data_IF_857106669419
#
_entry.id   IF_857106669419
#
_cell.length_a   1.000
_cell.length_b   1.000
_cell.length_c   1.000
_cell.angle_alpha   90.00
_cell.angle_beta   90.00
_cell.angle_gamma   90.00
#
_symmetry.space_group_name_H-M   'P 1'
#
loop_
_entity.id
_entity.type
_entity.pdbx_description
1 polymer ?
#
# COMPACT_ATOMS: atom_id res chain seq x y z
N UNK A 1 -28.64 23.99 -62.42
CA UNK A 1 -28.79 22.84 -61.46
C UNK A 1 -27.24 22.00 -61.18
N UNK A 2 -26.26 22.63 -61.77
CA UNK A 2 -24.85 22.13 -61.33
C UNK A 2 -24.24 22.59 -60.57
N UNK A 3 -24.60 23.79 -60.02
CA UNK A 3 -23.99 24.45 -58.30
C UNK A 3 -24.65 23.90 -57.60
N UNK A 4 -25.53 23.09 -57.55
CA UNK A 4 -26.62 21.80 -55.74
C UNK A 4 -25.89 20.77 -56.15
N UNK A 5 -25.37 20.26 -56.96
CA UNK A 5 -24.43 18.84 -57.14
C UNK A 5 -23.50 19.00 -56.09
N UNK A 6 -22.43 20.02 -56.75
CA UNK A 6 -21.12 20.33 -56.10
C UNK A 6 -20.75 20.78 -54.85
N UNK A 7 -22.04 21.44 -54.08
CA UNK A 7 -22.17 21.76 -52.94
C UNK A 7 -23.12 20.20 -51.81
N UNK A 8 -23.77 19.13 -52.27
CA UNK A 8 -23.99 18.17 -52.16
C UNK A 8 -22.79 17.34 -52.01
N UNK A 9 -21.98 17.32 -52.69
CA UNK A 9 -20.92 16.51 -53.08
C UNK A 9 -19.39 16.76 -52.02
N UNK A 10 -19.37 17.70 -51.82
CA UNK A 10 -18.72 18.77 -50.80
C UNK A 10 -18.66 18.21 -49.58
N UNK A 11 -20.13 17.92 -49.20
CA UNK A 11 -21.03 17.85 -47.94
C UNK A 11 -20.46 16.31 -46.92
N UNK A 12 -20.87 15.61 -48.39
CA UNK A 12 -20.73 13.96 -48.02
C UNK A 12 -19.19 14.12 -48.18
N UNK A 13 -18.46 14.21 -48.38
CA UNK A 13 -17.18 14.18 -48.44
C UNK A 13 -16.24 14.74 -46.88
N UNK A 14 -16.86 15.75 -46.56
CA UNK A 14 -16.88 16.42 -44.87
C UNK A 14 -16.85 15.46 -44.20
N UNK A 15 -18.78 14.82 -43.91
CA UNK A 15 -19.44 13.92 -43.46
C UNK A 15 -18.11 12.35 -42.83
N UNK A 16 -18.05 11.99 -44.46
CA UNK A 16 -16.68 10.69 -44.31
C UNK A 16 -15.82 10.87 -43.53
N UNK A 17 -14.91 12.11 -44.09
CA UNK A 17 -13.85 12.33 -43.20
C UNK A 17 -14.05 12.97 -41.42
N UNK A 18 -15.18 13.40 -41.30
CA UNK A 18 -15.32 13.17 -40.01
C UNK A 18 -15.37 11.74 -39.10
N UNK A 19 -16.60 11.04 -39.88
CA UNK A 19 -16.32 9.64 -39.32
C UNK A 19 -15.46 8.99 -39.33
N UNK A 20 -14.27 9.25 -40.40
CA UNK A 20 -12.62 8.64 -40.25
C UNK A 20 -11.79 9.26 -38.89
N UNK A 21 -12.24 10.53 -38.60
CA UNK A 21 -11.77 11.22 -37.44
C UNK A 21 -12.20 10.84 -35.97
N UNK A 22 -13.14 10.44 -36.13
CA UNK A 22 -14.08 9.80 -35.03
C UNK A 22 -13.58 8.28 -34.84
N UNK A 23 -13.60 7.66 -35.72
CA UNK A 23 -12.84 6.20 -35.69
C UNK A 23 -12.03 6.14 -35.28
N UNK A 24 -10.92 6.83 -35.42
CA UNK A 24 -9.44 6.94 -35.28
C UNK A 24 -9.20 7.38 -34.23
N UNK A 25 -9.82 8.59 -33.48
CA UNK A 25 -9.95 8.88 -31.98
C UNK A 25 -10.12 7.69 -31.08
N UNK A 26 -11.56 7.14 -31.49
CA UNK A 26 -12.11 5.81 -30.64
C UNK A 26 -11.31 4.55 -30.36
N UNK A 27 -10.43 4.37 -31.74
CA UNK A 27 -9.86 3.08 -31.92
C UNK A 27 -8.47 3.52 -30.98
N UNK A 28 -8.06 5.38 -30.97
CA UNK A 28 -6.46 5.51 -30.50
C UNK A 28 -7.03 4.90 -28.64
N UNK A 29 -8.69 5.68 -28.58
CA UNK A 29 -8.96 5.73 -26.79
C UNK A 29 -8.75 4.44 -26.43
N UNK A 30 -9.59 3.14 -27.19
CA UNK A 30 -9.59 2.10 -26.95
C UNK A 30 -7.82 1.06 -26.76
N UNK A 31 -7.28 1.42 -27.39
CA UNK A 31 -5.95 0.99 -27.37
C UNK A 31 -5.22 1.75 -25.93
N UNK A 32 -5.48 3.26 -25.40
CA UNK A 32 -4.96 3.45 -24.68
C UNK A 32 -5.81 2.96 -23.48
N UNK A 33 -6.73 3.16 -23.73
CA UNK A 33 -7.23 1.82 -22.18
C UNK A 33 -6.78 0.94 -21.78
N UNK A 34 -6.57 -0.02 -23.26
CA UNK A 34 -6.24 -1.58 -23.23
C UNK A 34 -4.42 -1.70 -23.10
N UNK A 35 -4.07 0.01 -23.22
CA UNK A 35 -2.28 -0.08 -22.81
C UNK A 35 -2.19 0.23 -21.20
N UNK A 36 -3.63 0.39 -20.42
CA UNK A 36 -3.45 1.46 -19.31
C UNK A 36 -2.72 0.70 -18.14
N UNK A 37 -2.98 -0.56 -18.15
CA UNK A 37 -3.09 -2.09 -17.53
C UNK A 37 -1.90 -2.52 -17.40
N UNK A 38 -0.84 -2.67 -18.75
CA UNK A 38 0.26 -2.93 -17.95
C UNK A 38 1.31 -1.73 -17.97
N UNK A 39 0.97 -0.48 -18.30
CA UNK A 39 1.76 0.17 -17.93
C UNK A 39 1.75 0.92 -16.62
N UNK A 40 0.22 0.68 -15.58
CA UNK A 40 0.32 0.64 -14.09
C UNK A 40 1.12 -0.14 -13.41
N UNK A 41 1.31 -1.51 -14.20
CA UNK A 41 1.66 -2.79 -13.36
C UNK A 41 3.31 -2.69 -13.57
N UNK A 42 3.87 -1.59 -14.85
CA UNK A 42 5.10 -1.68 -14.97
C UNK A 42 5.73 -0.58 -13.98
N UNK A 43 5.02 0.32 -13.61
CA UNK A 43 5.13 1.67 -13.13
C UNK A 43 4.78 1.29 -11.33
N UNK A 44 4.24 -0.05 -11.31
CA UNK A 44 4.34 -0.37 -10.07
C UNK A 44 5.17 -0.98 -9.36
N UNK A 45 5.52 -1.67 -10.24
CA UNK A 45 6.67 -2.90 -9.91
C UNK A 45 8.28 -2.30 -10.12
N UNK A 46 8.49 -1.00 -10.96
CA UNK A 46 9.92 -0.34 -10.72
C UNK A 46 9.50 0.25 -9.38
N UNK A 47 8.41 1.25 -8.83
CA UNK A 47 8.24 1.96 -7.49
C UNK A 47 8.57 0.55 -6.46
N UNK A 48 7.96 -0.45 -6.24
CA UNK A 48 8.12 -1.78 -5.63
C UNK A 48 9.91 -1.68 -5.53
N UNK A 49 10.53 -1.70 -6.55
CA UNK A 49 12.05 -2.65 -6.91
C UNK A 49 12.51 -1.40 -6.17
N UNK A 50 12.29 -0.19 -6.24
CA UNK A 50 13.01 1.33 -6.07
C UNK A 50 13.29 1.24 -4.22
N UNK A 51 11.56 1.11 -3.54
CA UNK A 51 11.30 1.07 -2.50
C UNK A 51 12.16 0.12 -1.53
N UNK A 52 11.87 -1.16 -2.42
CA UNK A 52 13.01 -2.79 -1.78
C UNK A 52 14.40 -2.55 -1.82
N UNK A 53 14.84 -2.09 -2.71
CA UNK A 53 16.20 -1.85 -3.06
C UNK A 53 16.52 -0.79 -1.76
N UNK A 54 16.34 0.57 -1.68
CA UNK A 54 16.44 1.73 -1.13
C UNK A 54 16.46 1.17 0.71
N UNK A 55 14.73 -0.10 0.98
CA UNK A 55 15.12 -0.88 2.50
C UNK A 55 16.49 -1.83 2.53
N UNK A 56 16.56 -2.50 1.45
CA UNK A 56 17.79 -3.52 1.64
C UNK A 56 18.98 -2.47 1.81
N UNK A 57 19.17 -1.41 1.19
CA UNK A 57 20.86 -0.69 1.63
C UNK A 57 20.82 0.16 3.51
N UNK A 58 19.50 0.42 3.42
CA UNK A 58 19.90 0.48 5.07
C UNK A 58 20.86 0.24 6.02
N UNK A 59 21.34 0.89 6.46
CA UNK A 59 22.01 0.45 8.04
C UNK A 59 20.95 -0.06 8.73
N UNK A 60 21.48 -0.65 9.81
CA UNK A 60 20.67 -0.68 11.51
C UNK A 60 21.06 0.65 11.93
N UNK A 61 22.21 1.55 11.92
CA UNK A 61 22.09 2.49 12.34
C UNK A 61 20.97 3.94 11.73
N UNK A 62 20.45 3.71 10.33
CA UNK A 62 20.11 4.16 9.80
C UNK A 62 18.35 4.04 9.88
N UNK A 63 18.07 2.85 10.03
CA UNK A 63 16.87 2.47 10.93
C UNK A 63 16.79 2.82 12.01
N UNK A 64 17.69 3.04 12.87
CA UNK A 64 17.48 3.33 14.38
C UNK A 64 17.33 5.14 14.20
N UNK A 65 17.97 5.17 13.52
CA UNK A 65 18.10 6.95 13.37
C UNK A 65 16.58 7.59 13.02
N UNK A 66 16.20 6.68 11.47
CA UNK A 66 14.60 7.02 11.72
C UNK A 66 13.82 6.69 12.39
N UNK A 67 13.74 5.40 13.60
CA UNK A 67 12.74 4.80 14.42
C UNK A 67 13.23 6.17 15.34
N UNK A 68 14.13 7.16 16.07
CA UNK A 68 14.56 8.23 16.86
C UNK A 68 14.25 9.56 15.92
N UNK A 69 13.72 9.53 14.57
CA UNK A 69 13.46 10.75 13.68
C UNK A 69 11.89 11.52 14.44
N UNK A 70 11.46 12.88 14.30
CA UNK A 70 10.46 13.09 14.24
C UNK A 70 8.76 12.65 13.42
N UNK A 71 8.11 12.64 13.43
CA UNK A 71 6.88 11.85 12.80
C UNK A 71 5.55 12.22 13.31
N UNK A 72 4.46 12.88 12.08
CA UNK A 72 3.59 12.76 12.69
C UNK A 72 2.51 11.72 12.99
N UNK A 73 1.24 12.22 13.85
CA UNK A 73 0.33 11.25 14.50
C UNK A 73 -0.99 11.71 14.46
N UNK A 74 -1.16 13.04 13.64
CA UNK A 74 -2.38 13.57 13.55
C UNK A 74 -2.88 13.00 12.32
N UNK A 75 -4.32 12.06 12.97
CA UNK A 75 -5.07 11.23 12.05
C UNK A 75 -5.81 11.77 11.34
N UNK A 76 -6.34 12.94 12.31
CA UNK A 76 -7.43 13.88 11.34
C UNK A 76 -6.62 14.35 10.03
N UNK A 77 -5.21 14.70 9.70
CA UNK A 77 -5.14 15.18 8.82
C UNK A 77 -4.55 14.20 7.99
N UNK A 78 -5.49 12.87 7.43
CA UNK A 78 -5.39 11.82 6.89
C UNK A 78 -6.42 12.17 5.85
N UNK A 79 -5.85 12.25 4.48
CA UNK A 79 -6.84 11.98 3.27
C UNK A 79 -6.93 10.61 2.61
N UNK A 80 -8.18 10.22 2.42
CA UNK A 80 -8.34 9.54 1.09
C UNK A 80 -7.74 8.81 0.15
N UNK A 81 -7.31 8.07 -0.57
CA UNK A 81 -6.67 7.93 -1.74
C UNK A 81 -7.44 8.66 -3.24
N UNK A 82 -6.88 9.64 -3.49
CA UNK A 82 -7.08 10.24 -4.74
C UNK A 82 -6.08 10.25 -5.53
N UNK A 83 -6.48 10.37 -7.08
CA UNK A 83 -5.41 11.12 -7.73
C UNK A 83 -3.98 12.30 -7.56
N UNK A 84 -4.46 13.12 -7.08
CA UNK A 84 -4.48 14.45 -6.50
C UNK A 84 -3.27 14.23 -4.77
N UNK A 85 -3.30 12.80 -3.87
CA UNK A 85 -2.69 12.42 -3.45
C UNK A 85 -1.50 11.74 -3.76
N UNK A 86 -2.20 11.37 -4.36
CA UNK A 86 -0.93 9.96 -5.34
C UNK A 86 0.39 10.49 -5.99
N UNK A 87 -0.22 12.00 -6.88
CA UNK A 87 0.57 12.62 -7.66
C UNK A 87 1.46 13.88 -6.83
N UNK A 88 0.92 14.26 -5.56
CA UNK A 88 1.47 15.15 -4.70
C UNK A 88 2.58 14.27 -3.92
N UNK A 89 2.65 12.68 -3.74
CA UNK A 89 3.55 12.12 -2.88
C UNK A 89 4.53 11.54 -4.21
N UNK A 90 4.30 11.80 -5.40
CA UNK A 90 5.54 11.42 -6.46
C UNK A 90 6.00 12.84 -6.27
N UNK A 91 5.43 13.87 -5.98
CA UNK A 91 5.94 15.09 -6.32
C UNK A 91 7.07 15.23 -5.05
N UNK A 92 6.80 15.02 -3.77
CA UNK A 92 7.53 14.98 -2.63
C UNK A 92 8.62 14.53 -2.19
N UNK A 93 8.67 13.31 -3.17
CA UNK A 93 9.89 12.31 -3.04
C UNK A 93 10.61 12.55 -1.59
N UNK A 94 9.89 12.58 -0.54
CA UNK A 94 10.20 12.50 0.71
C UNK A 94 10.55 11.17 0.70
N UNK A 95 12.17 11.10 1.42
CA UNK A 95 12.31 9.60 1.51
C UNK A 95 11.48 9.11 2.82
N UNK A 96 10.47 8.30 2.73
CA UNK A 96 9.78 7.82 3.69
C UNK A 96 10.34 7.30 4.94
N UNK A 97 11.00 7.23 6.27
CA UNK A 97 11.34 6.95 7.18
C UNK A 97 11.46 5.61 7.38
N UNK A 98 11.21 4.56 6.38
CA UNK A 98 11.40 3.21 6.44
C UNK A 98 12.43 2.89 7.90
N UNK A 99 11.23 1.86 8.55
CA UNK A 99 12.07 1.43 9.99
C UNK A 99 11.85 -0.33 10.08
N UNK A 100 11.60 -1.09 8.64
CA UNK A 100 11.46 -2.41 8.68
C UNK A 100 10.37 -3.13 7.50
N UNK A 101 10.06 -4.10 7.69
CA UNK A 101 9.15 -4.74 6.70
C UNK A 101 8.30 -5.68 7.20
N UNK A 102 7.52 -5.94 6.96
CA UNK A 102 6.10 -7.11 7.52
C UNK A 102 5.51 -7.72 6.21
N UNK A 103 5.54 -9.11 6.40
CA UNK A 103 4.88 -10.05 5.30
C UNK A 103 3.73 -10.92 6.12
N UNK A 104 2.98 -11.16 5.65
CA UNK A 104 2.29 -12.08 5.75
C UNK A 104 1.40 -12.81 4.40
N UNK A 105 2.22 -14.04 4.11
CA UNK A 105 2.35 -15.25 3.01
C UNK A 105 1.06 -15.63 2.25
N UNK A 106 0.19 -15.87 3.20
CA UNK A 106 -1.10 -16.56 2.85
C UNK A 106 -1.95 -15.77 1.99
N UNK A 107 -1.43 -14.42 2.43
CA UNK A 107 -2.38 -13.30 1.58
C UNK A 107 -1.85 -12.86 0.21
N UNK A 108 -0.49 -13.03 0.02
CA UNK A 108 0.71 -12.03 -0.38
C UNK A 108 0.85 -10.78 -0.31
N UNK A 109 0.93 -10.33 1.12
CA UNK A 109 0.96 -9.30 1.81
C UNK A 109 2.63 -8.95 1.94
N UNK A 110 3.42 -7.74 1.18
CA UNK A 110 4.33 -7.75 1.79
C UNK A 110 4.45 -6.25 1.60
N UNK A 111 5.09 -5.29 2.53
CA UNK A 111 5.33 -3.69 2.77
C UNK A 111 6.20 -3.35 3.67
N UNK A 112 6.91 -2.36 2.90
CA UNK A 112 7.94 -1.58 4.29
C UNK A 112 7.27 -1.13 5.58
N UNK A 113 8.00 -1.43 6.51
CA UNK A 113 7.22 -0.14 7.79
C UNK A 113 8.09 1.01 7.71
N UNK A 114 6.85 1.95 7.70
CA UNK A 114 7.26 3.40 7.77
C UNK A 114 7.03 3.68 9.10
N UNK A 115 7.80 5.20 9.50
CA UNK A 115 7.38 5.70 11.03
C UNK A 115 6.43 7.25 10.86
N UNK A 116 5.55 7.03 11.66
CA UNK A 116 4.40 8.08 11.87
C UNK A 116 3.30 7.54 10.69
N UNK A 117 2.41 8.83 10.85
CA UNK A 117 1.14 8.67 10.08
C UNK A 117 1.08 9.78 9.30
N UNK A 118 1.20 9.95 7.71
CA UNK A 118 1.00 10.60 6.73
C UNK A 118 0.17 10.19 5.33
N UNK A 119 -0.50 10.61 4.79
CA UNK A 119 -1.06 10.11 3.17
C UNK A 119 0.19 9.99 2.61
N UNK A 120 1.66 10.53 2.53
CA UNK A 120 2.59 9.70 1.92
C UNK A 120 3.14 8.39 2.08
N UNK A 121 3.05 8.78 3.90
CA UNK A 121 3.84 7.15 4.45
C UNK A 121 2.71 5.89 4.46
N UNK A 122 1.14 6.28 4.11
CA UNK A 122 0.37 5.28 4.06
C UNK A 122 -0.20 4.85 2.50
N UNK A 123 0.72 5.67 1.74
CA UNK A 123 0.67 5.11 0.41
C UNK A 123 1.85 4.42 -0.45
N UNK A 124 2.78 4.72 0.63
CA UNK A 124 4.48 3.44 0.77
C UNK A 124 4.33 1.99 1.21
N UNK A 125 3.49 2.75 2.68
CA UNK A 125 3.78 1.07 3.33
C UNK A 125 2.93 1.43 4.52
N UNK A 126 3.04 0.07 5.46
CA UNK A 126 2.72 0.03 6.57
C UNK A 126 3.13 1.07 7.69
N UNK A 127 2.15 2.34 7.99
CA UNK A 127 2.89 3.39 8.65
C UNK A 127 2.85 2.64 10.41
N UNK A 128 3.36 3.66 11.29
CA UNK A 128 3.56 3.30 13.11
C UNK A 128 2.24 4.08 12.99
N UNK A 129 1.32 4.04 14.33
CA UNK A 129 -0.07 4.49 14.57
C UNK A 129 0.63 5.20 16.05
N UNK A 130 1.34 5.11 16.53
CA UNK A 130 2.00 5.71 17.75
C UNK A 130 3.14 5.80 17.77
N UNK A 131 3.63 7.09 18.95
CA UNK A 131 5.11 7.52 19.10
C UNK A 131 5.35 6.63 20.08
N UNK A 132 6.95 5.98 19.47
CA UNK A 132 7.55 5.22 20.84
C UNK A 132 7.09 3.94 20.61
N UNK A 133 6.41 3.36 20.06
CA UNK A 133 6.18 1.66 19.99
C UNK A 133 7.33 1.21 19.88
N UNK A 134 7.99 -0.23 20.37
CA UNK A 134 8.82 -0.76 19.91
C UNK A 134 8.54 -2.19 19.07
N UNK A 135 8.83 -2.82 18.25
CA UNK A 135 8.44 -3.82 17.11
C UNK A 135 9.13 -5.33 18.72
N UNK A 136 7.88 -5.96 18.91
CA UNK A 136 7.54 -7.21 19.67
C UNK A 136 7.47 -6.81 21.26
N UNK A 137 6.93 -5.74 21.78
CA UNK A 137 6.65 -4.82 22.81
C UNK A 137 4.92 -4.04 22.46
N UNK A 138 4.38 -4.35 23.89
CA UNK A 138 3.20 -4.08 23.70
C UNK A 138 2.42 -4.21 22.70
N UNK A 139 1.61 -3.11 22.04
CA UNK A 139 0.51 -3.19 21.10
C UNK A 139 1.25 -2.72 20.19
N UNK A 140 2.29 -3.14 19.36
CA UNK A 140 2.55 -2.46 17.98
C UNK A 140 1.21 -2.47 16.87
N UNK A 141 1.00 -0.91 16.48
CA UNK A 141 -0.15 -0.55 15.99
C UNK A 141 0.49 -0.39 14.54
N UNK A 142 0.04 -0.98 13.51
CA UNK A 142 0.45 -0.50 11.92
C UNK A 142 -0.93 -0.16 11.32
N UNK A 143 -0.70 0.87 10.43
CA UNK A 143 -1.89 1.22 9.50
C UNK A 143 -1.69 1.52 7.97
N UNK A 144 -2.51 1.18 7.03
CA UNK A 144 -2.10 1.56 5.57
C UNK A 144 -3.39 1.51 5.33
N UNK A 145 -3.46 1.97 4.01
CA UNK A 145 -4.77 2.22 3.05
C UNK A 145 -5.30 1.27 2.74
N UNK A 146 -6.71 1.16 2.38
CA UNK A 146 -7.55 0.01 1.57
C UNK A 146 -7.55 0.53 0.04
N UNK A 147 -7.28 -0.18 -0.49
CA UNK A 147 -7.59 0.19 -2.39
C UNK A 147 -7.95 -1.25 -2.87
N UNK A 148 -8.88 -1.08 -3.37
CA UNK A 148 -9.39 -2.13 -4.35
C UNK A 148 -9.06 -1.99 -5.99
N UNK A 149 -8.39 -0.79 -6.26
CA UNK A 149 -7.69 -0.80 -7.24
C UNK A 149 -6.72 -1.72 -7.27
N UNK A 150 -6.80 -2.53 -8.84
CA UNK A 150 -5.92 -3.65 -9.10
C UNK A 150 -6.10 -4.92 -8.43
N UNK A 151 -7.30 -5.53 -7.98
CA UNK A 151 -7.46 -6.81 -7.31
C UNK A 151 -7.69 -7.20 -5.86
N UNK A 152 -7.25 -6.07 -5.28
CA UNK A 152 -7.52 -5.73 -3.58
C UNK A 152 -5.79 -6.67 -3.02
N UNK A 153 -4.84 -6.16 -4.15
CA UNK A 153 -3.43 -6.67 -3.72
C UNK A 153 -2.91 -5.33 -3.13
N UNK A 154 -3.40 -4.11 -3.41
CA UNK A 154 -2.05 -3.16 -2.53
C UNK A 154 -2.05 -2.77 -1.15
N UNK A 155 -1.03 -2.60 -0.61
CA UNK A 155 -1.39 -2.08 0.39
C UNK A 155 -1.94 -2.78 1.49
N UNK A 156 -2.66 -2.63 2.70
CA UNK A 156 -3.44 -3.68 3.66
C UNK A 156 -4.88 -3.97 2.83
N UNK A 157 -5.38 -4.02 1.44
CA UNK A 157 -6.50 -4.27 1.04
C UNK A 157 -6.32 -5.72 1.15
N UNK A 158 -5.23 -6.92 1.20
CA UNK A 158 -5.21 -7.96 1.20
C UNK A 158 -5.84 -8.72 2.53
N UNK A 159 -5.83 -8.02 3.81
CA UNK A 159 -6.23 -8.29 4.97
C UNK A 159 -7.52 -8.16 4.66
N UNK A 160 -8.51 -8.35 3.95
CA UNK A 160 -9.84 -8.72 3.73
C UNK A 160 -9.59 -10.34 3.81
N UNK A 161 -9.01 -11.04 3.39
CA UNK A 161 -8.52 -12.49 3.30
C UNK A 161 -7.42 -13.02 4.62
N UNK A 162 -7.42 -12.26 5.66
CA UNK A 162 -6.98 -12.69 6.42
C UNK A 162 -8.07 -13.38 7.79
N UNK A 163 -7.27 -14.54 8.32
CA UNK A 163 -7.84 -15.39 9.14
C UNK A 163 -6.78 -15.50 10.27
N UNK A 164 -7.75 -15.96 11.38
CA UNK A 164 -6.75 -16.41 12.93
C UNK A 164 -6.22 -17.72 12.13
N UNK A 165 -4.50 -17.69 12.86
CA UNK A 165 -3.60 -18.71 12.76
C UNK A 165 -2.74 -18.87 12.01
N UNK A 166 -3.00 -17.75 10.53
CA UNK A 166 -2.07 -17.34 9.89
C UNK A 166 -1.31 -16.13 10.58
N UNK A 167 -0.14 -16.20 10.16
CA UNK A 167 1.14 -15.40 10.54
C UNK A 167 1.57 -14.53 9.97
N UNK A 168 2.39 -13.52 10.60
CA UNK A 168 2.77 -12.47 10.59
C UNK A 168 4.28 -12.39 10.61
N UNK A 169 5.20 -11.83 9.97
CA UNK A 169 6.52 -11.77 9.67
C UNK A 169 6.44 -10.33 10.16
N UNK A 170 8.02 -9.79 10.86
CA UNK A 170 7.68 -8.27 10.87
C UNK A 170 9.84 -8.42 10.75
N UNK A 171 10.18 -7.96 10.18
CA UNK A 171 11.63 -7.27 10.31
C UNK A 171 12.00 -6.22 10.00
N UNK A 172 13.18 -5.71 11.58
CA UNK A 172 13.64 -4.46 11.48
C UNK A 172 15.24 -4.75 11.24
N UNK A 173 15.06 -5.61 10.22
CA UNK A 173 16.81 -6.27 9.14
C UNK A 173 17.49 -6.75 10.60
N UNK A 174 17.90 -6.57 11.66
CA UNK A 174 18.33 -7.18 12.51
C UNK A 174 17.25 -8.20 13.23
N UNK A 175 16.39 -8.58 13.65
CA UNK A 175 15.42 -9.47 14.41
C UNK A 175 14.73 -9.29 13.20
N UNK A 176 13.74 -11.04 13.23
CA UNK A 176 12.63 -11.09 12.96
C UNK A 176 11.50 -11.54 13.91
N UNK A 177 10.62 -10.60 14.26
CA UNK A 177 9.34 -10.87 14.90
C UNK A 177 8.16 -11.74 14.12
N UNK A 178 7.99 -12.64 14.58
CA UNK A 178 6.66 -13.53 14.20
C UNK A 178 6.10 -13.35 15.00
N UNK A 179 4.31 -12.80 14.83
CA UNK A 179 3.38 -13.29 15.24
C UNK A 179 2.19 -13.81 14.89
N UNK A 180 1.30 -14.47 15.41
CA UNK A 180 -0.18 -15.46 15.11
C UNK A 180 -1.16 -14.72 15.06
N UNK A 181 -1.90 -14.83 14.16
CA UNK A 181 -3.35 -13.25 14.07
C UNK A 181 -4.01 -14.64 14.66
N UNK A 182 -4.45 -13.99 15.52
CA UNK A 182 -5.86 -14.37 17.01
C UNK A 182 -7.61 -13.83 16.43
N UNK A 183 -6.93 -12.80 16.14
CA UNK A 183 -8.73 -12.29 15.27
C UNK A 183 -8.88 -10.89 14.53
N UNK A 184 -9.52 -11.23 13.74
CA UNK A 184 -10.13 -10.19 12.75
C UNK A 184 -11.53 -9.69 13.21
N UNK A 185 -11.84 -8.40 13.03
CA UNK A 185 -12.93 -7.28 13.53
C UNK A 185 -13.03 -6.66 12.72
N UNK A 186 -14.50 -5.76 12.72
CA UNK A 186 -14.86 -4.84 12.17
C UNK A 186 -15.40 -3.81 13.42
N UNK A 187 -14.83 -2.65 13.28
CA UNK A 187 -15.42 -1.61 14.50
C UNK A 187 -15.27 -0.10 13.67
N UNK A 188 -16.18 0.76 14.24
CA UNK A 188 -16.22 2.15 14.10
C UNK A 188 -15.13 2.51 13.92
N UNK A 189 -15.08 4.07 12.70
CA UNK A 189 -13.45 4.61 12.45
C UNK A 189 -12.88 5.53 13.65
N UNK A 190 -13.99 5.48 14.30
CA UNK A 190 -13.75 6.20 16.02
C UNK A 190 -13.15 5.86 17.30
N UNK A 191 -12.81 4.09 17.00
CA UNK A 191 -12.42 3.13 17.61
C UNK A 191 -11.26 3.26 18.15
N UNK A 192 -10.69 4.28 18.68
CA UNK A 192 -8.97 4.41 19.35
C UNK A 192 -8.33 4.05 19.99
N UNK A 193 -9.28 3.09 20.74
CA UNK A 193 -9.04 2.02 21.58
C UNK A 193 -8.44 0.96 21.35
N UNK A 194 -8.99 0.50 20.10
CA UNK A 194 -7.72 -0.46 19.37
C UNK A 194 -6.23 -0.10 19.45
N UNK A 195 -5.79 0.78 19.86
CA UNK A 195 -4.35 1.34 20.05
C UNK A 195 -4.01 1.02 21.32
N UNK A 196 -4.88 0.50 22.34
CA UNK A 196 -4.50 0.92 23.78
C UNK A 196 -3.91 -0.51 24.09
N UNK A 197 -2.82 -0.16 24.81
CA UNK A 197 -1.63 -1.74 25.97
C UNK A 197 -2.61 -2.24 26.35
N UNK A 198 -2.39 -3.59 26.41
CA UNK A 198 -3.17 -4.61 26.48
C UNK A 198 -2.69 -5.67 27.25
N UNK A 199 -1.77 -5.17 28.12
CA UNK A 199 -0.57 -5.89 28.66
C UNK A 199 0.27 -7.37 27.86
N UNK A 200 -0.22 -7.83 27.24
CA UNK A 200 0.62 -8.72 26.43
C UNK A 200 1.68 -7.84 24.81
N UNK A 201 2.01 -8.81 24.25
CA UNK A 201 3.06 -8.40 22.99
C UNK A 201 2.06 -8.84 21.65
N UNK A 202 1.43 -7.94 21.38
CA UNK A 202 0.69 -8.20 19.84
C UNK A 202 1.06 -7.37 19.02
N UNK A 203 0.92 -7.43 17.60
CA UNK A 203 0.38 -6.74 16.33
C UNK A 203 -0.93 -6.22 16.39
N UNK A 204 -1.36 -4.93 15.85
CA UNK A 204 -2.39 -4.57 15.76
C UNK A 204 -2.41 -4.09 14.04
N UNK A 205 -2.90 -4.30 12.98
CA UNK A 205 -2.96 -3.84 11.92
C UNK A 205 -4.32 -3.36 11.49
N UNK A 206 -4.63 -1.91 10.76
CA UNK A 206 -5.43 -1.34 10.83
C UNK A 206 -5.23 -0.74 9.52
N UNK A 207 -6.92 -1.18 8.85
CA UNK A 207 -7.12 -0.65 7.22
C UNK A 207 -8.72 -0.19 7.32
N UNK A 208 -9.16 0.16 6.17
CA UNK A 208 -10.68 0.62 6.11
C UNK A 208 -11.19 -0.47 5.57
N UNK A 209 -12.30 -1.20 5.72
CA UNK A 209 -13.08 -2.11 5.10
C UNK A 209 -13.09 -2.07 3.69
N UNK A 210 -13.60 -1.02 3.23
CA UNK A 210 -14.12 -0.66 1.89
C UNK A 210 -13.68 0.63 1.84
N UNK A 211 -13.87 1.02 0.02
CA UNK A 211 -13.37 2.65 -0.41
C UNK A 211 -14.58 3.43 0.61
N UNK A 212 -15.69 3.01 0.81
CA UNK A 212 -16.77 4.01 1.72
C UNK A 212 -16.24 4.35 3.06
N UNK A 213 -15.04 3.54 3.43
CA UNK A 213 -14.35 4.09 4.80
C UNK A 213 -15.50 3.71 5.95
N UNK A 214 -16.70 3.55 6.09
CA UNK A 214 -17.88 3.34 6.97
C UNK A 214 -17.09 2.55 8.33
N UNK A 215 -16.43 1.48 7.95
CA UNK A 215 -15.67 0.38 9.15
C UNK A 215 -14.10 0.77 8.74
N UNK A 216 -13.29 0.13 10.25
CA UNK A 216 -12.05 -0.38 9.66
C UNK A 216 -11.75 -1.83 10.42
N UNK A 217 -11.20 -2.52 9.50
CA UNK A 217 -10.81 -3.72 9.44
C UNK A 217 -9.32 -3.40 10.98
N UNK A 218 -9.94 -4.46 11.52
CA UNK A 218 -8.53 -4.69 12.76
C UNK A 218 -8.06 -6.37 12.61
N UNK A 219 -6.84 -6.35 12.24
CA UNK A 219 -6.28 -7.65 12.47
C UNK A 219 -5.08 -7.47 13.61
N UNK A 220 -5.60 -8.66 14.75
CA UNK A 220 -4.42 -8.83 15.59
C UNK A 220 -4.12 -9.97 16.26
N UNK A 221 -2.80 -9.78 15.55
CA UNK A 221 -1.77 -11.58 16.40
C UNK A 221 -1.35 -11.26 17.66
N UNK A 222 -0.77 -12.33 18.24
CA UNK A 222 0.16 -12.55 19.11
C UNK A 222 1.39 -12.94 18.99
N UNK A 223 2.88 -12.11 19.91
CA UNK A 223 3.98 -12.27 19.55
C UNK A 223 4.24 -14.33 19.82
N UNK A 224 4.74 -14.73 19.21
CA UNK A 224 4.80 -16.29 19.05
C UNK A 224 6.43 -16.14 19.25
N UNK A 225 7.60 -15.83 18.63
CA UNK A 225 8.95 -15.76 19.00
C UNK A 225 9.19 -14.11 17.43
N UNK A 226 10.71 -14.09 18.48
CA UNK A 226 12.16 -13.30 18.11
C UNK A 226 12.64 -13.73 18.02
N UNK A 227 13.57 -14.01 16.74
CA UNK A 227 14.88 -14.32 16.44
C UNK A 227 15.74 -13.22 15.45
N UNK A 228 17.27 -13.45 15.92
CA UNK A 228 17.87 -12.55 15.11
C UNK A 228 17.82 -13.04 13.75
N UNK A 229 18.04 -12.20 12.70
CA UNK A 229 17.56 -12.09 11.11
C UNK A 229 18.91 -13.42 10.75
N UNK A 230 19.66 -13.80 11.06
CA UNK A 230 20.95 -15.08 10.47
C UNK A 230 20.35 -15.81 11.15
N UNK A 231 19.75 -16.26 12.20
CA UNK A 231 19.22 -17.40 12.73
C UNK A 231 17.81 -18.13 12.28
N UNK A 232 16.87 -17.44 11.06
CA UNK A 232 15.54 -17.85 11.14
C UNK A 232 15.98 -18.27 9.54
N UNK A 233 15.13 -19.37 9.24
CA UNK A 233 15.12 -20.69 8.35
C UNK A 233 15.17 -19.93 7.03
N UNK A 234 15.61 -20.75 5.79
CA UNK A 234 15.34 -19.97 4.52
C UNK A 234 14.12 -19.21 4.03
N UNK A 235 13.11 -20.59 4.54
CA UNK A 235 11.72 -20.37 4.71
C UNK A 235 11.05 -19.14 4.70
N UNK A 236 11.50 -18.59 6.18
CA UNK A 236 11.03 -17.29 6.91
C UNK A 236 11.82 -16.05 6.21
N UNK A 237 13.06 -16.61 5.54
CA UNK A 237 13.61 -15.31 5.18
C UNK A 237 13.13 -14.93 3.57
N UNK A 238 12.67 -16.39 2.93
CA UNK A 238 12.00 -16.06 1.60
C UNK A 238 10.81 -14.75 1.65
N UNK A 239 9.99 -14.96 2.88
CA UNK A 239 8.92 -14.29 2.83
C UNK A 239 9.22 -12.45 2.42
N UNK A 240 10.58 -12.05 2.89
CA UNK A 240 11.06 -10.80 2.59
C UNK A 240 11.85 -10.49 1.57
N UNK A 241 11.84 -11.53 0.48
CA UNK A 241 12.07 -11.24 -0.80
C UNK A 241 10.89 -11.14 -2.31
N UNK A 242 9.69 -11.22 -1.35
CA UNK A 242 8.41 -11.00 -2.16
C UNK A 242 8.83 -9.09 -2.80
N UNK A 243 8.05 -9.27 -3.56
CA UNK A 243 7.73 -7.17 -4.54
C UNK A 243 6.45 -6.79 -3.27
N UNK A 244 7.00 -5.46 -3.26
CA UNK A 244 6.43 -4.61 -2.24
C UNK A 244 4.89 -4.04 -3.10
N UNK A 245 4.12 -4.05 -2.25
CA UNK A 245 2.69 -3.91 -2.74
C UNK A 245 2.15 -2.35 -2.71
N UNK A 246 2.96 -1.64 -2.94
CA UNK A 246 2.95 0.00 -2.79
C UNK A 246 2.22 0.90 -4.41
N UNK A 247 2.36 2.34 -3.52
CA UNK A 247 1.37 2.74 -4.93
C UNK A 247 2.99 3.80 -5.35
#
# INVERSE_FOLDING_TARGET
>A
MLYKKEKSQNKTNKLEVARYIVSFILLIGGIALLAMQPIKQLLMKQQSDTVKTELKSLTPDEIKSAENSDASYDYDAIHSISLDTILAAQKNKSKAPMIGEIAIPDIDLNLPIVKGVSDDNLLVGAATMKPGQEMGIGNYSLASHYSDAYNETLLFAPLIKASAGMKIYMTDLSKVYTYEITSVTLVEPTAVEVLDETGENIITLITCNDMSATKRRIVRGKLVSVQNSSDVSSDVASHFEAEFKTY
#
